data_IF_593653170997
#
_entry.id   IF_593653170997
#
_cell.length_a   1.000
_cell.length_b   1.000
_cell.length_c   1.000
_cell.angle_alpha   90.00
_cell.angle_beta   90.00
_cell.angle_gamma   90.00
#
_symmetry.space_group_name_H-M   'P 1'
#
loop_
_entity.id
_entity.type
_entity.pdbx_description
1 polymer ?
#
# COMPACT_ATOMS: atom_id res chain seq x y z
N UNK A 1 -4.78 -23.81 -2.70
CA UNK A 1 -5.09 -22.09 -3.22
C UNK A 1 -4.25 -22.23 -4.55
N UNK A 2 -4.69 -21.36 -5.19
CA UNK A 2 -3.81 -21.24 -6.74
C UNK A 2 -2.91 -20.19 -6.53
N UNK A 3 -1.33 -20.52 -6.48
CA UNK A 3 -0.04 -20.07 -6.44
C UNK A 3 0.30 -19.53 -7.89
N UNK A 4 1.02 -18.22 -8.53
CA UNK A 4 1.53 -18.03 -9.49
C UNK A 4 2.50 -17.51 -9.14
N UNK A 5 4.07 -17.40 -10.35
CA UNK A 5 4.63 -16.45 -9.88
C UNK A 5 5.05 -15.93 -11.83
N UNK A 6 4.97 -14.39 -11.77
CA UNK A 6 5.36 -14.02 -12.97
C UNK A 6 6.67 -13.21 -12.59
N UNK A 7 7.17 -13.25 -13.63
CA UNK A 7 8.24 -12.31 -14.27
C UNK A 7 8.60 -11.97 -15.56
N UNK A 8 8.61 -10.45 -15.10
CA UNK A 8 8.73 -9.48 -17.23
C UNK A 8 9.90 -8.62 -16.76
N UNK A 9 10.64 -8.11 -18.18
CA UNK A 9 11.24 -7.43 -17.45
C UNK A 9 10.28 -5.54 -17.87
N UNK A 10 10.33 -4.94 -16.68
CA UNK A 10 9.47 -3.44 -16.86
C UNK A 10 10.76 -2.59 -17.57
N UNK A 11 10.05 -2.06 -18.40
CA UNK A 11 10.24 -0.80 -19.26
C UNK A 11 10.43 0.69 -18.35
N UNK A 12 9.57 0.23 -17.74
CA UNK A 12 9.56 1.99 -17.05
C UNK A 12 10.64 1.65 -15.94
N UNK A 13 11.08 0.68 -15.28
CA UNK A 13 11.68 0.48 -14.19
C UNK A 13 13.38 0.28 -15.00
N UNK A 14 13.14 -0.29 -15.74
CA UNK A 14 14.52 -0.55 -16.71
C UNK A 14 15.41 -2.27 -15.84
N UNK A 15 14.81 -2.93 -15.55
CA UNK A 15 14.95 -3.81 -14.65
C UNK A 15 14.30 -5.11 -14.59
N UNK A 16 14.25 -6.46 -14.42
CA UNK A 16 13.35 -7.46 -14.33
C UNK A 16 12.40 -7.26 -12.91
N UNK A 17 10.80 -7.26 -13.07
CA UNK A 17 10.16 -7.46 -11.79
C UNK A 17 9.35 -8.55 -11.65
N UNK A 18 9.31 -8.86 -10.44
CA UNK A 18 8.46 -9.92 -10.52
C UNK A 18 7.37 -9.78 -8.95
N UNK A 19 5.94 -10.19 -9.38
CA UNK A 19 4.91 -10.99 -8.04
C UNK A 19 4.72 -12.69 -8.21
N UNK A 20 3.81 -12.35 -7.06
CA UNK A 20 3.14 -13.46 -6.85
C UNK A 20 1.65 -13.30 -6.57
N UNK A 21 0.88 -13.99 -7.27
CA UNK A 21 -0.50 -13.89 -7.46
C UNK A 21 -0.87 -15.35 -6.43
N UNK A 22 -2.12 -15.10 -5.40
CA UNK A 22 -2.57 -15.95 -4.55
C UNK A 22 -4.35 -15.73 -4.78
N UNK A 23 -4.66 -17.09 -5.50
CA UNK A 23 -6.38 -17.28 -5.49
C UNK A 23 -6.63 -16.78 -6.72
N UNK A 24 -8.39 -17.17 -7.16
CA UNK A 24 -8.91 -17.27 -8.74
C UNK A 24 -9.86 -16.21 -8.97
N UNK A 25 -10.25 -15.80 -7.71
CA UNK A 25 -11.55 -14.22 -7.83
C UNK A 25 -11.68 -13.98 -7.16
N UNK A 26 -12.37 -13.29 -6.94
CA UNK A 26 -12.86 -11.95 -5.87
C UNK A 26 -12.05 -10.34 -5.87
N UNK A 27 -12.18 -9.90 -4.94
CA UNK A 27 -11.81 -8.32 -4.91
C UNK A 27 -9.87 -8.88 -5.01
N UNK A 28 -9.32 -7.98 -6.27
CA UNK A 28 -8.39 -8.00 -6.59
C UNK A 28 -7.36 -6.97 -5.41
N UNK A 29 -6.23 -7.50 -4.54
CA UNK A 29 -5.45 -6.79 -3.46
C UNK A 29 -4.12 -6.95 -4.36
N UNK A 30 -3.62 -5.69 -4.32
CA UNK A 30 -2.13 -5.39 -4.42
C UNK A 30 -1.63 -4.99 -2.68
N UNK A 31 -1.27 -5.88 -2.94
CA UNK A 31 -0.05 -6.31 -1.84
C UNK A 31 0.84 -5.85 -1.48
N UNK A 32 1.57 -4.81 -0.83
CA UNK A 32 2.86 -3.64 -0.85
C UNK A 32 3.71 -4.73 0.35
N UNK A 33 5.12 -4.87 -0.22
CA UNK A 33 5.98 -5.12 1.01
C UNK A 33 6.36 -4.41 2.01
N UNK A 34 7.09 -4.53 3.06
CA UNK A 34 7.88 -3.71 4.51
C UNK A 34 8.63 -3.13 3.85
N UNK A 35 9.73 -2.67 4.35
CA UNK A 35 10.23 -2.02 4.40
C UNK A 35 11.96 -2.71 3.86
N UNK A 36 12.34 -2.52 2.64
CA UNK A 36 13.18 -3.88 1.50
C UNK A 36 12.26 -4.85 1.85
N UNK A 37 11.41 -5.22 2.02
CA UNK A 37 10.91 -6.43 1.40
C UNK A 37 11.02 -6.42 0.18
N UNK A 38 10.25 -8.17 0.01
CA UNK A 38 10.10 -8.13 -1.61
C UNK A 38 8.71 -8.98 -1.37
N UNK A 39 8.48 -9.45 -2.75
CA UNK A 39 7.48 -10.06 -3.55
C UNK A 39 6.97 -10.88 -2.96
N UNK A 40 7.68 -11.96 -2.30
CA UNK A 40 7.26 -13.32 -1.52
C UNK A 40 7.16 -13.23 -0.10
N UNK A 41 7.53 -11.85 0.81
CA UNK A 41 7.61 -11.62 2.33
C UNK A 41 6.04 -11.98 2.27
N UNK A 42 5.06 -11.14 2.19
CA UNK A 42 3.68 -11.77 2.57
C UNK A 42 3.43 -13.31 2.77
N UNK A 43 4.08 -14.04 1.81
CA UNK A 43 3.91 -15.49 1.84
C UNK A 43 4.66 -15.91 2.78
N UNK A 44 5.88 -15.39 3.02
CA UNK A 44 7.14 -16.52 3.66
C UNK A 44 6.77 -15.83 5.54
N UNK A 45 5.88 -14.77 5.53
CA UNK A 45 5.54 -14.44 6.88
C UNK A 45 4.17 -14.78 7.27
N UNK A 46 3.53 -15.60 6.89
CA UNK A 46 1.96 -16.26 6.95
C UNK A 46 0.75 -15.52 6.82
N UNK A 47 1.44 -14.44 6.15
CA UNK A 47 0.11 -13.62 5.85
C UNK A 47 -0.54 -14.14 4.77
N UNK A 48 -0.48 -14.68 3.83
CA UNK A 48 -1.37 -15.32 3.00
C UNK A 48 -2.19 -16.78 3.54
N UNK A 49 -1.19 -17.46 4.31
CA UNK A 49 -1.62 -18.43 5.21
C UNK A 49 -2.92 -17.97 6.06
N UNK A 50 -2.77 -16.63 6.72
CA UNK A 50 -3.83 -16.09 7.17
C UNK A 50 -5.22 -15.98 6.70
N UNK A 51 -4.97 -15.51 5.38
CA UNK A 51 -6.11 -15.05 4.20
C UNK A 51 -6.90 -16.87 4.00
N UNK A 52 -6.18 -17.47 3.92
CA UNK A 52 -6.19 -19.03 3.00
C UNK A 52 -7.92 -19.28 2.87
N UNK A 53 -8.57 -18.89 4.09
CA UNK A 53 -9.94 -19.41 3.45
C UNK A 53 -10.91 -18.49 2.72
N UNK A 54 -10.79 -16.99 2.93
CA UNK A 54 -11.19 -16.16 1.95
C UNK A 54 -10.46 -16.21 0.77
N UNK A 55 -9.43 -16.71 0.54
CA UNK A 55 -8.68 -17.07 -1.00
C UNK A 55 -9.30 -17.91 -1.67
N UNK A 56 -9.42 -18.63 -1.12
CA UNK A 56 -10.02 -20.16 -1.32
C UNK A 56 -11.23 -20.35 -1.87
N UNK A 57 -12.14 -19.65 -0.95
CA UNK A 57 -13.66 -19.38 -1.31
C UNK A 57 -13.94 -18.75 -2.19
N UNK A 58 -12.43 -17.71 -2.73
CA UNK A 58 -12.82 -16.40 -4.10
C UNK A 58 -13.52 -15.55 -4.17
N UNK A 59 -12.93 -14.86 -2.18
CA UNK A 59 -13.26 -13.99 -2.16
C UNK A 59 -12.38 -12.34 -2.08
N UNK A 60 -11.12 -13.09 -2.05
CA UNK A 60 -9.81 -12.14 -2.36
C UNK A 60 -9.13 -12.95 -3.51
N UNK A 61 -8.17 -12.28 -3.98
CA UNK A 61 -7.13 -12.67 -4.70
C UNK A 61 -6.01 -11.86 -4.57
N UNK A 62 -5.02 -12.04 -3.86
CA UNK A 62 -3.81 -11.22 -3.71
C UNK A 62 -2.52 -11.41 -4.96
N UNK A 63 -2.33 -10.07 -5.45
CA UNK A 63 -1.14 -9.90 -6.18
C UNK A 63 -0.12 -8.99 -5.50
N UNK A 64 1.04 -10.01 -4.77
CA UNK A 64 2.18 -9.30 -3.72
C UNK A 64 3.27 -9.17 -4.97
N UNK A 65 3.23 -7.67 -4.72
CA UNK A 65 4.38 -6.86 -5.77
C UNK A 65 5.66 -7.04 -4.82
N UNK A 66 6.70 -6.76 -6.47
CA UNK A 66 8.18 -6.69 -5.66
C UNK A 66 7.75 -4.96 -5.76
N UNK A 67 9.17 -4.32 -4.67
CA UNK A 67 9.66 -3.09 -4.23
C UNK A 67 10.67 -2.46 -5.12
N UNK A 68 11.30 -1.56 -5.15
CA UNK A 68 12.24 -0.83 -5.53
C UNK A 68 12.48 0.33 -4.56
N UNK A 69 11.85 -0.09 -3.38
CA UNK A 69 12.12 1.09 -1.89
C UNK A 69 13.83 1.07 -2.04
N UNK A 70 14.96 -0.01 -1.79
CA UNK A 70 16.25 0.13 -2.11
C UNK A 70 16.46 1.00 -2.74
N UNK A 71 15.87 1.23 -3.88
CA UNK A 71 16.57 1.82 -5.47
C UNK A 71 16.24 3.37 -5.11
N UNK A 72 14.84 3.66 -4.62
CA UNK A 72 14.19 4.77 -3.93
C UNK A 72 14.63 5.35 -2.19
N UNK A 73 13.56 5.07 -1.78
CA UNK A 73 13.16 5.59 -0.40
C UNK A 73 14.97 5.47 0.27
N UNK A 74 15.52 3.99 0.09
CA UNK A 74 16.36 3.61 0.89
C UNK A 74 17.84 3.94 0.42
N UNK A 75 17.70 4.32 -1.06
CA UNK A 75 18.70 4.82 -1.39
C UNK A 75 19.69 5.73 -1.40
N UNK A 76 20.89 5.34 -0.05
CA UNK A 76 21.40 7.07 0.73
C UNK A 76 22.24 7.21 -0.23
N UNK A 77 23.23 5.94 -1.57
CA UNK A 77 24.00 7.00 -2.44
C UNK A 77 23.81 7.78 -3.62
N UNK A 78 22.31 8.32 -3.34
CA UNK A 78 21.83 9.34 -4.73
C UNK A 78 21.08 10.21 -3.72
N UNK A 79 21.38 11.41 -4.54
CA UNK A 79 20.36 12.42 -4.00
C UNK A 79 18.93 12.35 -3.79
N UNK A 80 18.14 13.15 -2.55
CA UNK A 80 17.02 12.75 -2.48
C UNK A 80 15.74 12.83 -3.83
N UNK A 81 16.08 13.83 -5.06
CA UNK A 81 15.73 14.38 -6.47
C UNK A 81 15.33 12.94 -7.38
N UNK A 82 16.57 12.12 -6.90
CA UNK A 82 16.34 10.79 -7.54
C UNK A 82 15.81 9.60 -6.80
N UNK A 83 15.65 9.65 -5.56
CA UNK A 83 14.75 8.52 -4.97
C UNK A 83 13.31 8.93 -4.92
N UNK A 84 13.16 9.82 -4.92
CA UNK A 84 11.60 10.54 -5.99
C UNK A 84 11.20 10.08 -6.92
N UNK A 85 12.26 10.32 -7.91
CA UNK A 85 12.09 10.32 -9.24
C UNK A 85 11.69 8.43 -9.38
N UNK A 86 12.51 7.85 -8.94
CA UNK A 86 12.60 6.19 -8.66
C UNK A 86 11.30 5.99 -8.52
N UNK A 87 10.82 6.12 -7.02
CA UNK A 87 9.55 6.16 -6.75
C UNK A 87 8.55 6.38 -7.41
N UNK A 88 8.35 7.53 -8.43
CA UNK A 88 7.68 7.46 -9.41
C UNK A 88 7.34 6.66 -10.36
N UNK A 89 8.59 6.50 -10.67
CA UNK A 89 8.64 5.28 -11.84
C UNK A 89 8.12 4.07 -11.72
N UNK A 90 8.22 3.80 -10.37
CA UNK A 90 7.71 2.28 -9.56
C UNK A 90 6.18 2.65 -9.45
N UNK A 91 5.67 3.96 -9.27
CA UNK A 91 3.96 3.98 -9.58
C UNK A 91 3.96 4.37 -10.73
N UNK A 92 4.63 4.46 -11.90
CA UNK A 92 4.37 4.50 -13.30
C UNK A 92 3.79 2.90 -13.32
N UNK A 93 4.98 1.92 -13.55
CA UNK A 93 5.17 0.29 -13.03
C UNK A 93 3.61 0.01 -12.82
N UNK A 94 3.35 0.09 -11.43
CA UNK A 94 1.91 -0.17 -10.62
C UNK A 94 0.77 -0.41 -11.82
N UNK A 95 0.50 1.18 -12.08
CA UNK A 95 -0.31 1.98 -12.83
C UNK A 95 -0.05 1.12 -14.31
N UNK A 96 0.94 1.10 -15.06
CA UNK A 96 0.90 0.66 -16.48
C UNK A 96 1.31 -0.47 -16.92
N UNK A 97 1.76 -1.57 -15.89
CA UNK A 97 2.47 -2.94 -15.87
C UNK A 97 1.60 -3.83 -15.00
N UNK A 98 1.45 -3.55 -13.81
CA UNK A 98 0.91 -4.10 -13.41
C UNK A 98 -0.84 -4.52 -13.04
N UNK A 99 -1.39 -3.29 -13.37
CA UNK A 99 -2.59 -2.97 -13.20
C UNK A 99 -3.61 -3.72 -14.79
N UNK A 100 -2.65 -3.41 -15.92
CA UNK A 100 -3.74 -4.31 -16.64
C UNK A 100 -3.02 -5.72 -16.58
N UNK A 101 -2.20 -6.51 -15.92
CA UNK A 101 -1.56 -7.34 -15.38
C UNK A 101 -2.99 -8.64 -14.74
N UNK A 102 -3.39 -7.40 -13.80
CA UNK A 102 -4.81 -7.83 -12.79
C UNK A 102 -5.94 -7.75 -13.26
N UNK A 103 -6.35 -6.80 -14.44
CA UNK A 103 -7.60 -6.71 -15.22
C UNK A 103 -7.55 -8.00 -16.44
N UNK A 104 -6.32 -8.11 -16.61
CA UNK A 104 -6.57 -9.63 -17.69
C UNK A 104 -6.88 -11.28 -16.77
N UNK A 105 -6.43 -11.14 -15.38
CA UNK A 105 -6.54 -12.25 -14.15
C UNK A 105 -8.31 -11.98 -13.94
N UNK A 106 -8.41 -10.44 -13.22
CA UNK A 106 -9.60 -10.49 -12.40
C UNK A 106 -10.54 -9.26 -13.38
N UNK A 107 -11.40 -9.43 -13.30
CA UNK A 107 -12.97 -8.69 -13.99
C UNK A 107 -13.30 -7.75 -13.34
N UNK A 108 -13.27 -7.57 -11.73
CA UNK A 108 -13.36 -6.75 -11.05
C UNK A 108 -12.61 -5.37 -11.58
N UNK A 109 -13.83 -4.04 -11.27
CA UNK A 109 -13.41 -2.72 -12.31
C UNK A 109 -12.56 -1.98 -10.92
N UNK A 110 -12.80 -2.39 -9.66
CA UNK A 110 -11.95 -2.09 -8.54
C UNK A 110 -11.18 -2.53 -7.82
N UNK A 111 -10.11 -2.10 -7.11
CA UNK A 111 -8.76 -3.07 -6.60
C UNK A 111 -9.03 -2.51 -5.30
N UNK A 112 -8.69 -3.29 -4.02
CA UNK A 112 -7.63 -2.55 -2.94
C UNK A 112 -6.01 -2.73 -2.72
N UNK A 113 -5.60 -1.83 -1.97
CA UNK A 113 -4.45 -1.96 -2.01
C UNK A 113 -4.00 -2.44 -0.21
N UNK A 114 -3.14 -2.71 -0.16
CA UNK A 114 -2.72 -3.65 1.28
C UNK A 114 -1.32 -3.38 1.74
N UNK A 115 -0.64 -3.66 3.44
CA UNK A 115 0.55 -2.99 3.49
C UNK A 115 0.34 -3.08 4.84
N UNK A 116 2.07 -3.68 5.04
CA UNK A 116 2.53 -3.30 6.49
C UNK A 116 3.63 -2.38 7.15
N UNK A 117 3.47 -1.64 7.73
CA UNK A 117 4.63 -0.93 7.45
C UNK A 117 5.06 0.39 6.90
N UNK A 118 6.00 0.43 6.14
CA UNK A 118 6.11 1.05 4.88
C UNK A 118 5.15 0.51 3.61
N UNK A 119 5.02 -0.79 3.72
CA UNK A 119 3.77 -1.02 3.00
C UNK A 119 2.61 -0.75 3.12
N UNK A 120 2.43 0.00 3.86
CA UNK A 120 1.25 0.57 4.59
C UNK A 120 1.05 1.98 3.99
N UNK A 121 2.21 2.64 4.00
CA UNK A 121 2.28 4.12 3.33
C UNK A 121 2.24 3.53 1.65
N UNK A 122 2.77 2.86 0.99
CA UNK A 122 2.79 2.46 -0.15
C UNK A 122 1.21 2.32 -0.43
N UNK A 123 0.34 1.61 -0.14
CA UNK A 123 -0.84 1.27 0.18
C UNK A 123 -1.75 2.38 0.60
N UNK A 124 -1.80 3.18 1.08
CA UNK A 124 -1.96 4.80 1.16
C UNK A 124 -1.98 5.65 0.10
N UNK A 125 -0.89 6.09 -0.10
CA UNK A 125 -0.13 6.61 -1.71
C UNK A 125 -1.12 6.49 -2.48
N UNK A 126 -0.79 4.74 -2.96
CA UNK A 126 -1.77 4.55 -4.63
C UNK A 126 -3.10 4.86 -4.12
N UNK A 127 -4.38 3.96 -3.14
CA UNK A 127 -5.18 4.85 -3.15
C UNK A 127 -5.83 5.84 -2.83
N UNK A 128 -5.06 6.51 -1.97
CA UNK A 128 -5.31 8.49 -2.42
C UNK A 128 -5.04 9.20 -3.55
N UNK A 129 -4.20 8.61 -4.21
CA UNK A 129 -3.93 9.18 -5.83
C UNK A 129 -4.46 8.64 -6.97
N UNK A 130 -4.76 7.12 -6.66
CA UNK A 130 -5.81 6.72 -7.57
C UNK A 130 -7.32 6.19 -7.33
N UNK A 131 -8.31 6.81 -6.63
CA UNK A 131 -9.17 6.69 -5.98
C UNK A 131 -9.90 6.11 -7.11
N UNK A 132 -10.10 6.23 -8.29
CA UNK A 132 -10.49 5.69 -9.38
C UNK A 132 -10.30 4.34 -9.84
N UNK A 133 -9.19 4.03 -9.31
CA UNK A 133 -8.72 2.69 -9.42
C UNK A 133 -9.02 1.57 -7.85
N UNK A 134 -8.54 1.97 -6.92
CA UNK A 134 -8.41 1.55 -5.86
C UNK A 134 -9.20 1.84 -5.12
N UNK A 135 -10.23 1.26 -4.66
CA UNK A 135 -11.38 2.12 -4.08
C UNK A 135 -11.89 1.05 -2.60
N UNK A 136 -10.45 0.38 -2.19
CA UNK A 136 -10.49 0.13 -0.43
C UNK A 136 -8.47 0.01 -0.44
N UNK A 137 -8.28 0.67 0.71
CA UNK A 137 -7.24 0.14 1.65
C UNK A 137 -7.08 -0.53 2.95
N UNK A 138 -6.07 -1.12 3.30
CA UNK A 138 -5.95 -1.25 4.57
C UNK A 138 -4.17 -1.24 4.49
N UNK A 139 -4.33 -0.56 5.71
CA UNK A 139 -2.87 0.37 6.56
C UNK A 139 -2.98 -0.26 7.59
N UNK A 140 -1.55 -1.41 8.16
CA UNK A 140 -1.38 -2.31 9.30
C UNK A 140 -0.39 -1.43 9.27
N UNK A 141 -0.02 -0.48 10.78
CA UNK A 141 0.97 0.03 11.46
C UNK A 141 1.56 1.04 10.30
N UNK A 142 0.93 1.72 9.44
CA UNK A 142 1.98 2.36 8.19
C UNK A 142 2.66 3.49 8.96
N UNK A 143 3.72 3.49 8.24
CA UNK A 143 4.41 4.54 8.26
C UNK A 143 4.49 5.92 7.70
N UNK A 144 3.63 6.77 7.75
CA UNK A 144 3.18 7.71 6.80
C UNK A 144 4.20 8.85 6.83
N UNK A 145 4.84 8.89 7.51
CA UNK A 145 5.94 10.25 7.53
C UNK A 145 7.13 9.58 6.55
N UNK A 146 7.37 9.84 5.13
CA UNK A 146 8.63 9.53 4.82
C UNK A 146 9.78 11.09 4.41
N UNK A 147 9.80 11.71 5.07
CA UNK A 147 10.16 13.32 5.33
C UNK A 147 11.41 12.78 5.93
N UNK A 148 11.85 11.71 6.04
CA UNK A 148 13.32 11.14 6.54
C UNK A 148 14.01 11.11 5.49
N UNK A 149 13.56 10.27 4.54
CA UNK A 149 14.33 10.29 3.61
C UNK A 149 14.50 11.38 2.56
N UNK A 150 14.01 12.55 2.23
CA UNK A 150 14.47 13.68 1.67
C UNK A 150 15.23 14.39 2.08
N UNK A 151 15.76 14.47 3.14
CA UNK A 151 16.89 15.59 4.26
C UNK A 151 17.05 16.73 3.82
N UNK A 152 15.93 17.33 3.81
CA UNK A 152 15.42 18.66 3.53
C UNK A 152 15.10 19.03 2.31
N UNK A 153 15.41 17.79 1.23
CA UNK A 153 14.87 18.11 -0.31
C UNK A 153 13.41 18.53 -0.15
N UNK A 154 12.16 19.00 -0.93
CA UNK A 154 11.63 19.02 -0.97
C UNK A 154 10.63 20.03 -2.38
N UNK A 155 10.46 19.18 -3.21
CA UNK A 155 9.30 19.68 -4.41
C UNK A 155 7.98 19.24 -4.82
N UNK A 156 7.40 19.35 -5.80
CA UNK A 156 5.94 19.09 -6.38
C UNK A 156 5.84 17.30 -6.46
N UNK A 157 7.30 16.65 -6.44
CA UNK A 157 7.02 15.28 -6.70
C UNK A 157 6.71 14.54 -4.95
N UNK A 158 7.73 15.62 -4.39
CA UNK A 158 7.77 15.04 -2.97
C UNK A 158 6.22 15.30 -2.45
N UNK A 159 5.68 16.64 -2.14
CA UNK A 159 4.36 17.60 -1.74
C UNK A 159 3.59 15.74 -2.25
N UNK A 160 3.44 15.84 -3.66
CA UNK A 160 2.25 14.78 -3.94
C UNK A 160 2.03 13.28 -3.96
N UNK A 161 3.58 12.94 -2.89
CA UNK A 161 3.88 11.60 -2.90
C UNK A 161 3.94 11.30 -1.15
N UNK A 162 3.69 12.80 -0.07
CA UNK A 162 3.04 12.68 1.10
C UNK A 162 1.61 12.68 1.37
N UNK A 163 0.61 11.76 1.46
CA UNK A 163 -0.28 11.71 1.76
C UNK A 163 -0.68 13.05 2.96
N UNK A 164 0.16 13.20 4.03
CA UNK A 164 0.39 13.88 5.35
C UNK A 164 0.00 15.46 4.70
N UNK A 165 0.59 15.46 3.46
CA UNK A 165 1.09 16.91 2.84
C UNK A 165 -0.08 17.75 1.97
N UNK A 166 -0.21 16.50 1.17
CA UNK A 166 -1.35 17.03 0.21
C UNK A 166 -2.82 17.22 0.99
N UNK A 167 -3.25 15.80 1.48
CA UNK A 167 -4.76 15.59 1.81
C UNK A 167 -5.02 16.83 2.19
N UNK A 168 -4.47 17.42 3.45
CA UNK A 168 -4.84 18.88 3.99
C UNK A 168 -5.46 19.75 2.86
N UNK A 169 -4.17 19.69 1.61
CA UNK A 169 -5.29 20.80 1.20
C UNK A 169 -5.84 20.45 -0.12
N UNK A 170 -6.20 19.13 -0.17
CA UNK A 170 -6.44 18.75 -1.54
C UNK A 170 -8.25 19.44 -1.31
N UNK A 171 -8.42 19.75 -2.23
CA UNK A 171 -10.19 21.07 -2.77
C UNK A 171 -10.81 20.27 -4.44
N UNK A 172 -10.31 19.24 -4.52
CA UNK A 172 -10.70 19.06 -6.22
C UNK A 172 -12.03 18.36 -5.83
N UNK A 173 -13.25 18.54 -6.24
CA UNK A 173 -14.55 17.55 -5.78
C UNK A 173 -14.45 15.91 -6.34
N UNK A 174 -13.71 15.93 -8.20
CA UNK A 174 -13.04 14.75 -8.12
C UNK A 174 -12.81 13.76 -7.57
N UNK A 175 -11.57 13.92 -6.77
CA UNK A 175 -11.43 13.47 -5.67
C UNK A 175 -12.08 13.24 -4.19
N UNK A 176 -13.19 13.78 -3.97
CA UNK A 176 -14.07 13.88 -2.77
C UNK A 176 -15.23 13.01 -3.54
N UNK A 177 -15.42 12.73 -4.60
CA UNK A 177 -16.20 11.60 -4.98
C UNK A 177 -16.25 10.36 -4.87
N UNK A 178 -15.25 10.44 -5.22
CA UNK A 178 -13.88 9.05 -4.95
C UNK A 178 -14.27 8.77 -3.49
N UNK A 179 -13.48 9.63 -2.99
CA UNK A 179 -13.27 9.08 -1.50
C UNK A 179 -14.41 8.86 -0.72
N UNK A 180 -15.54 9.35 -1.03
CA UNK A 180 -16.87 9.04 0.04
C UNK A 180 -17.07 7.76 -0.58
N UNK A 181 -17.09 6.91 -1.71
CA UNK A 181 -17.62 5.90 -1.67
C UNK A 181 -16.78 4.66 -1.62
N UNK A 182 -15.04 5.17 -1.35
CA UNK A 182 -13.96 4.26 -0.77
C UNK A 182 -14.04 3.91 0.87
N UNK A 183 -13.50 2.42 1.03
CA UNK A 183 -13.09 2.13 1.98
C UNK A 183 -11.79 2.16 2.41
N UNK A 184 -11.46 2.79 3.44
CA UNK A 184 -10.24 2.92 4.27
C UNK A 184 -10.23 2.84 5.47
N UNK A 185 -9.80 2.11 5.66
CA UNK A 185 -8.95 1.41 7.14
C UNK A 185 -7.23 1.70 7.66
N UNK A 186 -7.08 1.77 8.25
CA UNK A 186 -6.02 2.06 9.32
C UNK A 186 -6.05 1.59 10.47
N UNK A 187 -5.33 0.65 11.18
CA UNK A 187 -5.40 -0.33 11.67
C UNK A 187 -3.40 -0.36 12.34
N UNK A 188 -3.43 -0.19 13.58
CA UNK A 188 -2.21 0.16 14.66
C UNK A 188 -2.58 -0.82 15.95
N UNK A 189 -0.92 -0.77 16.74
CA UNK A 189 -1.47 -1.02 18.30
C UNK A 189 -1.19 0.19 18.89
N UNK A 190 -1.15 -0.16 20.27
CA UNK A 190 -1.04 1.55 21.16
C UNK A 190 0.59 1.51 21.62
N UNK A 191 1.03 0.57 21.72
CA UNK A 191 2.53 0.71 21.73
C UNK A 191 3.48 0.22 20.21
N UNK A 192 2.43 0.75 19.09
CA UNK A 192 3.49 0.59 17.79
C UNK A 192 3.96 2.22 17.92
N UNK A 193 4.91 1.99 17.56
CA UNK A 193 6.43 3.03 16.98
C UNK A 193 5.41 4.13 15.48
N UNK A 194 4.90 3.61 14.82
CA UNK A 194 4.07 4.10 13.95
C UNK A 194 2.31 4.94 14.45
N UNK A 195 2.17 4.53 15.65
CA UNK A 195 0.90 5.45 16.22
C UNK A 195 0.61 6.40 15.76
N UNK A 196 1.50 7.43 16.36
CA UNK A 196 1.34 8.56 16.36
C UNK A 196 1.18 9.50 14.58
N UNK A 197 1.60 8.24 13.28
CA UNK A 197 1.40 8.86 12.13
C UNK A 197 0.34 8.23 11.69
N UNK A 198 -0.01 7.14 12.24
CA UNK A 198 -1.98 6.36 12.17
C UNK A 198 -2.72 7.69 12.52
N UNK A 199 -2.68 8.20 13.72
CA UNK A 199 -3.08 9.14 14.55
C UNK A 199 -3.26 10.28 13.69
N UNK A 200 -2.09 11.05 13.06
CA UNK A 200 -1.94 12.44 12.38
C UNK A 200 -2.71 11.99 10.99
N UNK A 201 -2.43 10.85 10.19
CA UNK A 201 -3.25 10.32 9.08
C UNK A 201 -4.79 10.51 9.15
N UNK A 202 -5.35 9.46 10.62
CA UNK A 202 -6.78 10.29 10.92
C UNK A 202 -7.30 11.52 10.92
N UNK A 203 -6.56 11.72 12.05
CA UNK A 203 -6.95 13.54 11.79
C UNK A 203 -7.31 14.51 10.64
N UNK A 204 -6.24 13.95 9.64
CA UNK A 204 -6.05 14.71 8.41
C UNK A 204 -7.34 14.42 7.74
N UNK A 205 -7.74 12.55 7.27
CA UNK A 205 -8.76 12.32 6.89
C UNK A 205 -10.53 12.71 7.45
N UNK A 206 -10.20 12.80 8.81
CA UNK A 206 -11.19 13.33 9.47
C UNK A 206 -11.83 14.88 9.43
N UNK A 207 -10.36 16.13 9.38
CA UNK A 207 -10.60 17.01 9.55
C UNK A 207 -11.40 17.82 7.62
N UNK A 208 -11.13 16.65 6.71
CA UNK A 208 -11.84 16.69 5.29
C UNK A 208 -12.89 16.14 5.30
N UNK A 209 -13.03 15.41 5.84
CA UNK A 209 -14.46 14.64 6.06
C UNK A 209 -14.48 13.65 4.92
N UNK A 210 -13.27 12.69 5.03
CA UNK A 210 -13.16 11.38 4.25
C UNK A 210 -13.57 10.11 4.55
N UNK A 211 -14.47 9.33 4.50
CA UNK A 211 -15.05 8.11 5.55
C UNK A 211 -13.47 7.21 5.17
N UNK A 212 -13.05 7.23 6.91
CA UNK A 212 -12.01 6.01 6.95
C UNK A 212 -12.62 5.38 8.54
N UNK A 213 -11.67 4.54 8.59
CA UNK A 213 -11.85 3.96 9.99
C UNK A 213 -10.21 3.31 10.95
N UNK A 214 -10.23 4.07 11.74
CA UNK A 214 -9.00 4.09 12.37
C UNK A 214 -9.17 2.83 13.91
N UNK A 215 -8.50 1.58 13.37
CA UNK A 215 -8.48 0.51 14.73
C UNK A 215 -7.29 0.69 15.66
N UNK A 216 -7.31 0.96 16.83
CA UNK A 216 -5.97 1.08 17.61
C UNK A 216 -6.35 -0.48 18.52
N UNK A 217 -5.21 -1.22 18.59
CA UNK A 217 -5.58 -2.94 19.25
C UNK A 217 -4.43 -2.70 20.48
N UNK A 218 -5.23 -3.38 21.75
CA UNK A 218 -4.40 -3.31 22.86
C UNK A 218 -3.41 -4.78 22.45
N UNK A 219 -2.46 -4.74 22.21
CA UNK A 219 -1.39 -5.58 21.71
C UNK A 219 -0.30 -5.18 21.96
N UNK A 220 0.62 -5.97 22.81
CA UNK A 220 2.09 -5.94 22.85
C UNK A 220 2.86 -6.14 21.79
N UNK A 221 3.86 -5.29 21.06
CA UNK A 221 4.67 -6.03 20.03
C UNK A 221 3.32 -5.63 18.83
N UNK A 222 2.56 -4.53 18.30
CA UNK A 222 1.83 -4.52 17.71
C UNK A 222 2.55 -4.36 16.36
N UNK A 223 3.76 -3.71 16.43
CA UNK A 223 4.46 -3.49 15.22
C UNK A 223 5.16 -4.60 14.69
N UNK A 224 4.54 -5.56 14.47
CA UNK A 224 5.30 -7.09 14.25
C UNK A 224 4.15 -8.23 12.96
N UNK A 225 4.39 -9.16 12.75
CA UNK A 225 3.72 -10.46 11.82
C UNK A 225 2.68 -10.76 12.55
N UNK A 226 2.81 -11.54 14.05
CA UNK A 226 1.24 -11.80 14.42
C UNK A 226 0.63 -11.10 14.49
N UNK A 227 0.74 -9.63 14.70
CA UNK A 227 -0.27 -8.93 15.37
C UNK A 227 -0.67 -8.97 13.63
N UNK A 228 0.06 -8.14 12.69
CA UNK A 228 -0.68 -7.77 11.13
C UNK A 228 -1.61 -8.95 10.80
N UNK A 229 -1.23 -10.80 10.88
CA UNK A 229 -1.61 -11.87 10.65
C UNK A 229 -2.84 -11.71 11.46
N UNK A 230 -3.64 -11.25 12.47
CA UNK A 230 -4.71 -10.97 12.75
C UNK A 230 -5.39 -10.08 12.53
N UNK A 231 -5.01 -8.96 12.35
CA UNK A 231 -5.39 -7.63 11.47
C UNK A 231 -5.52 -7.70 9.82
N UNK A 232 -5.10 -8.82 9.36
CA UNK A 232 -6.21 -8.76 7.97
C UNK A 232 -6.78 -9.62 7.88
N UNK A 233 -6.86 -10.74 9.57
CA UNK A 233 -8.38 -11.80 9.08
C UNK A 233 -9.19 -10.70 9.17
N UNK A 234 -9.18 -9.94 9.89
CA UNK A 234 -10.33 -8.80 10.90
C UNK A 234 -10.98 -8.12 9.50
N UNK A 235 -9.81 -7.24 8.93
CA UNK A 235 -10.37 -6.41 8.46
C UNK A 235 -10.32 -6.58 6.70
N UNK A 236 -9.49 -7.46 6.29
CA UNK A 236 -9.47 -7.71 4.81
C UNK A 236 -11.07 -8.84 4.38
#
# INVERSE_FOLDING_TARGET
MNREYHKWYSSRLGRDMELLVFGHAGLPVMVFPTSGGRFFEFEDRGMVGALGGKIDAGQVQLYCVDSVDMESWYNRAVPPRWRIARHMQYEDYLIHEVVPLVRLKNWSPHFASLGCSFGGYHAANIAFRHPDLFTGMLSMSGAFDISQFLHGYYDQDCYYNLPTHYLPNIGDPWFFERYRRNTYVLATGWDDQCLGQNQNLDRILSAKGIPHKLYIWDSHNAHDWPTWERMVREYL
#
